data_IF_932177070340
#
_entry.id   IF_932177070340
#
_cell.length_a   1.000
_cell.length_b   1.000
_cell.length_c   1.000
_cell.angle_alpha   90.00
_cell.angle_beta   90.00
_cell.angle_gamma   90.00
#
_symmetry.space_group_name_H-M   'P 1'
#
loop_
_entity.id
_entity.type
_entity.pdbx_description
1 polymer ?
#
# COMPACT_ATOMS: atom_id res chain seq x y z
N UNK A 1 10.12 -12.44 -4.83
CA UNK A 1 9.20 -12.86 -3.59
C UNK A 1 8.00 -12.04 -4.25
N UNK A 2 6.83 -11.85 -4.02
CA UNK A 2 5.63 -11.36 -4.16
C UNK A 2 5.44 -10.43 -3.13
N UNK A 3 5.41 -9.47 -3.74
CA UNK A 3 5.33 -8.32 -2.60
C UNK A 3 3.65 -7.29 -2.95
N UNK A 4 2.90 -7.20 -1.99
CA UNK A 4 1.61 -6.55 -1.81
C UNK A 4 1.79 -5.09 -1.21
N UNK A 5 1.73 -4.31 -1.59
CA UNK A 5 1.34 -2.75 -1.39
C UNK A 5 0.49 -2.39 -1.33
N UNK A 6 -0.42 -2.02 -0.08
CA UNK A 6 -1.45 -0.84 0.14
C UNK A 6 -1.42 0.30 -0.04
N UNK A 7 -1.29 0.98 -1.03
CA UNK A 7 -1.90 2.69 -1.08
C UNK A 7 -1.00 2.95 -2.38
N UNK A 8 -1.47 3.58 -3.23
CA UNK A 8 -0.89 3.96 -4.78
C UNK A 8 0.26 5.77 -4.26
N UNK A 9 0.40 6.08 -3.48
CA UNK A 9 0.58 7.56 -3.30
C UNK A 9 2.13 7.66 -3.16
N UNK A 10 2.79 8.22 -2.72
CA UNK A 10 4.67 8.75 -3.28
C UNK A 10 5.48 7.26 -2.70
N UNK A 11 5.11 7.36 -1.13
CA UNK A 11 5.89 6.20 -0.25
C UNK A 11 5.53 4.55 -1.08
N UNK A 12 4.60 4.39 -1.54
CA UNK A 12 4.04 2.99 -2.20
C UNK A 12 4.71 2.86 -3.26
N UNK A 13 4.75 3.93 -4.52
CA UNK A 13 5.51 3.94 -5.84
C UNK A 13 7.05 3.90 -5.42
N UNK A 14 7.49 4.76 -4.49
CA UNK A 14 8.72 4.74 -4.32
C UNK A 14 9.64 3.24 -3.71
N UNK A 15 8.72 2.41 -2.73
CA UNK A 15 9.03 1.39 -1.95
C UNK A 15 9.00 0.42 -3.80
N UNK A 16 7.74 0.12 -4.07
CA UNK A 16 7.53 -0.31 -5.34
C UNK A 16 8.47 -0.68 -6.77
N UNK A 17 8.42 0.90 -6.99
CA UNK A 17 9.81 0.62 -7.84
C UNK A 17 11.20 0.17 -7.48
N UNK A 18 11.81 0.56 -6.18
CA UNK A 18 13.44 -0.31 -5.53
C UNK A 18 12.75 -1.41 -5.46
N UNK A 19 11.83 -2.36 -5.15
CA UNK A 19 11.64 -3.57 -5.13
C UNK A 19 11.21 -4.64 -6.40
N UNK A 20 10.92 -3.46 -7.60
CA UNK A 20 10.91 -4.22 -8.83
C UNK A 20 12.12 -4.29 -9.17
N UNK A 21 13.41 -3.06 -9.25
CA UNK A 21 14.46 -2.98 -9.68
C UNK A 21 15.32 -4.22 -8.78
N UNK A 22 15.40 -4.45 -7.73
CA UNK A 22 15.87 -5.42 -6.89
C UNK A 22 15.31 -7.07 -7.15
N UNK A 23 14.53 -7.21 -8.34
CA UNK A 23 14.00 -8.56 -9.00
C UNK A 23 12.38 -8.80 -7.82
N UNK A 24 11.96 -8.34 -7.83
CA UNK A 24 10.77 -8.65 -6.87
C UNK A 24 9.42 -8.59 -7.49
N UNK A 25 8.21 -9.02 -7.52
CA UNK A 25 7.30 -8.89 -8.14
C UNK A 25 6.25 -8.06 -7.22
N UNK A 26 5.52 -7.18 -7.95
CA UNK A 26 4.78 -5.76 -7.21
C UNK A 26 3.15 -5.51 -7.39
N UNK A 27 2.79 -5.62 -6.58
CA UNK A 27 1.31 -5.63 -6.62
C UNK A 27 1.06 -4.14 -6.02
N UNK A 28 0.79 -2.92 -6.46
CA UNK A 28 0.12 -1.69 -5.94
C UNK A 28 -1.44 -2.16 -5.57
N UNK A 29 -2.15 -2.04 -4.68
CA UNK A 29 -3.11 -2.08 -4.17
C UNK A 29 -3.57 -0.75 -3.95
N UNK A 30 -5.39 -0.51 -4.28
CA UNK A 30 -6.18 0.85 -4.46
C UNK A 30 -7.15 0.29 -3.88
N UNK A 31 -7.96 1.27 -3.72
CA UNK A 31 -9.70 1.29 -3.19
C UNK A 31 -10.43 0.42 -4.97
N UNK A 32 -10.09 1.16 -6.02
CA UNK A 32 -10.61 0.49 -6.97
C UNK A 32 -9.34 0.08 -8.08
N UNK A 33 -9.73 -1.06 -8.84
CA UNK A 33 -8.63 -1.59 -9.87
C UNK A 33 -8.44 -0.87 -10.85
N UNK A 34 -8.95 0.61 -11.03
CA UNK A 34 -8.73 1.31 -12.53
C UNK A 34 -7.89 2.16 -11.99
N UNK A 35 -7.24 2.74 -10.91
CA UNK A 35 -6.79 3.20 -10.37
C UNK A 35 -5.81 4.35 -10.99
N UNK A 36 -5.77 5.28 -11.46
CA UNK A 36 -4.60 5.66 -12.69
C UNK A 36 -3.32 5.72 -12.49
N UNK A 37 -3.32 6.26 -11.39
CA UNK A 37 -1.78 6.23 -10.31
C UNK A 37 -1.09 4.88 -10.36
N UNK A 38 -1.73 3.84 -10.06
CA UNK A 38 -1.27 2.86 -10.14
C UNK A 38 -1.44 2.15 -11.45
N UNK A 39 -2.09 2.82 -12.29
CA UNK A 39 -2.06 1.89 -13.64
C UNK A 39 -0.57 2.31 -14.53
N UNK A 40 -0.63 4.07 -14.46
CA UNK A 40 0.30 4.93 -14.87
C UNK A 40 2.05 4.51 -13.70
N UNK A 41 2.02 3.93 -12.75
CA UNK A 41 3.27 2.90 -12.18
C UNK A 41 3.45 2.01 -12.89
N UNK A 42 2.72 1.32 -12.75
CA UNK A 42 2.54 -0.33 -13.61
C UNK A 42 3.10 -0.55 -14.60
N UNK A 43 2.52 0.58 -15.82
CA UNK A 43 2.89 0.42 -17.39
C UNK A 43 4.39 1.26 -17.26
N UNK A 44 5.11 2.12 -16.09
CA UNK A 44 6.20 2.56 -16.29
C UNK A 44 7.73 1.81 -15.77
N UNK A 45 7.24 0.79 -14.64
CA UNK A 45 7.97 0.46 -13.39
C UNK A 45 8.66 -0.68 -14.16
N UNK A 46 7.82 -1.41 -15.25
CA UNK A 46 8.70 -2.79 -15.65
C UNK A 46 7.24 -4.07 -15.91
N UNK A 47 7.94 -5.11 -16.19
CA UNK A 47 7.39 -6.53 -16.17
C UNK A 47 6.92 -6.88 -15.23
N UNK A 48 7.85 -6.64 -13.76
CA UNK A 48 7.27 -7.20 -12.63
C UNK A 48 6.24 -6.42 -11.86
N UNK A 49 6.01 -4.89 -12.49
CA UNK A 49 5.21 -4.21 -11.79
C UNK A 49 3.32 -4.62 -11.88
N UNK A 50 2.50 -4.59 -11.65
CA UNK A 50 1.61 -4.95 -11.68
C UNK A 50 0.42 -3.57 -10.47
N UNK A 51 -0.84 -3.83 -10.70
CA UNK A 51 -1.51 -3.31 -9.64
C UNK A 51 -3.21 -3.83 -9.55
N UNK A 52 -3.45 -3.71 -8.59
CA UNK A 52 -5.40 -3.95 -8.52
C UNK A 52 -5.70 -3.10 -7.20
N UNK A 53 -6.76 -4.37 -6.64
CA UNK A 53 -8.03 -3.58 -4.88
C UNK A 53 -6.62 -3.99 -4.09
N UNK A 54 -7.30 -3.46 -3.29
CA UNK A 54 -6.03 -3.67 -1.64
C UNK A 54 -6.88 -5.63 -1.73
N UNK A 55 -7.76 -6.18 -1.82
CA UNK A 55 -7.83 -7.48 -2.08
C UNK A 55 -6.48 -8.20 -2.92
N UNK A 56 -6.97 -7.63 -3.80
CA UNK A 56 -5.97 -8.22 -4.97
C UNK A 56 -4.51 -7.91 -4.82
N UNK A 57 -4.00 -7.02 -4.12
CA UNK A 57 -2.65 -6.88 -3.81
C UNK A 57 -2.41 -8.13 -2.00
N UNK A 58 -3.01 -8.02 -1.46
CA UNK A 58 -3.28 -9.04 0.02
C UNK A 58 -2.86 -10.31 -0.67
N UNK A 59 -4.08 -10.63 -1.39
CA UNK A 59 -3.80 -11.75 -2.18
C UNK A 59 -2.76 -12.28 -3.26
N UNK A 60 -1.78 -11.54 -3.68
CA UNK A 60 -1.09 -11.45 -4.21
C UNK A 60 0.57 -12.00 -3.72
N UNK A 61 0.27 -10.97 -2.44
CA UNK A 61 1.36 -10.99 -1.89
C UNK A 61 2.16 -11.60 -0.40
N UNK A 62 3.52 -12.29 -0.83
CA UNK A 62 3.46 -12.71 0.36
C UNK A 62 4.22 -12.22 1.22
N UNK A 63 4.92 -10.99 1.10
CA UNK A 63 4.99 -9.73 1.93
C UNK A 63 4.07 -8.46 1.53
N UNK A 64 3.64 -8.20 2.56
CA UNK A 64 2.67 -7.30 2.53
C UNK A 64 3.09 -5.62 2.92
N UNK A 65 2.99 -4.54 2.46
CA UNK A 65 3.79 -3.22 3.16
C UNK A 65 2.21 -2.02 2.87
N UNK A 66 2.25 -1.84 4.46
CA UNK A 66 1.18 -0.43 4.26
C UNK A 66 1.38 0.81 3.91
N UNK A 67 1.32 1.99 2.99
CA UNK A 67 1.75 2.41 2.54
C UNK A 67 0.96 3.42 2.14
N UNK A 68 -0.49 3.22 2.79
CA UNK A 68 -1.73 4.22 2.79
C UNK A 68 -1.43 5.55 4.06
N UNK A 69 -2.24 6.17 4.07
CA UNK A 69 -2.52 7.45 5.20
C UNK A 69 -2.81 6.34 6.03
N UNK A 70 -2.08 7.05 7.24
CA UNK A 70 -2.82 6.24 8.90
C UNK A 70 -4.13 6.31 9.33
N UNK A 71 -5.06 7.06 8.62
CA UNK A 71 -6.61 7.23 9.08
C UNK A 71 -7.36 6.19 7.99
N UNK A 72 -6.34 6.21 6.92
CA UNK A 72 -7.30 4.90 5.93
C UNK A 72 -6.58 3.66 6.41
N UNK A 73 -5.47 3.09 7.22
CA UNK A 73 -4.74 1.40 7.21
C UNK A 73 -5.89 1.24 7.48
N UNK A 74 -6.45 1.07 8.58
CA UNK A 74 -7.72 -0.06 9.00
C UNK A 74 -8.12 -0.71 7.84
N UNK A 75 -8.95 0.64 7.61
CA UNK A 75 -10.28 0.64 5.91
C UNK A 75 -9.31 -0.47 4.64
N UNK A 76 -8.13 -0.11 4.52
CA UNK A 76 -7.29 -0.62 3.53
C UNK A 76 -6.75 -2.17 3.34
N UNK A 77 -6.35 -2.31 4.83
CA UNK A 77 -6.30 -3.60 5.13
C UNK A 77 -7.37 -4.82 5.48
N UNK A 78 -8.38 -4.19 5.59
CA UNK A 78 -9.84 -4.65 6.19
C UNK A 78 -10.58 -5.01 4.87
N UNK A 79 -10.03 -4.22 3.91
CA UNK A 79 -10.60 -4.54 2.41
C UNK A 79 -10.32 -6.21 1.88
N UNK A 80 -9.09 -6.53 2.46
CA UNK A 80 -8.44 -7.83 2.20
C UNK A 80 -9.10 -9.07 2.94
N UNK A 81 -9.30 -10.15 2.65
CA UNK A 81 -9.89 -11.48 3.10
C UNK A 81 -9.09 -11.91 4.26
N UNK A 82 -9.58 -12.59 5.64
CA UNK A 82 -8.62 -12.80 6.56
C UNK A 82 -7.70 -13.74 6.31
N UNK A 83 -8.13 -14.94 5.29
CA UNK A 83 -7.00 -15.89 4.81
C UNK A 83 -5.65 -15.31 4.26
N UNK A 84 -5.92 -13.99 3.28
CA UNK A 84 -4.84 -13.38 2.42
C UNK A 84 -4.15 -12.56 3.66
N UNK A 85 -3.86 -12.72 4.71
CA UNK A 85 -3.98 -11.62 5.75
C UNK A 85 -2.79 -12.97 6.83
N UNK A 86 -3.06 -14.19 6.87
CA UNK A 86 -3.05 -15.05 7.87
C UNK A 86 -1.37 -15.38 7.67
N UNK A 87 -0.63 -15.14 8.32
CA UNK A 87 0.55 -15.95 8.31
C UNK A 87 1.58 -14.74 8.02
N UNK A 88 1.27 -13.88 7.10
CA UNK A 88 2.28 -13.23 6.59
C UNK A 88 2.32 -11.97 6.91
N UNK A 89 3.68 -11.45 7.02
CA UNK A 89 4.52 -10.84 7.13
C UNK A 89 3.74 -8.98 6.86
N UNK A 90 3.63 -8.11 7.57
CA UNK A 90 2.76 -6.67 7.71
C UNK A 90 4.03 -5.82 7.82
N UNK A 91 5.01 -5.44 6.53
CA UNK A 91 5.31 -3.84 7.16
C UNK A 91 4.70 -2.64 7.01
N UNK A 92 4.55 -1.67 8.44
CA UNK A 92 4.26 -0.47 8.17
C UNK A 92 4.59 0.34 8.59
N UNK A 93 4.65 1.23 7.32
CA UNK A 93 5.61 2.41 7.22
C UNK A 93 4.02 3.64 7.92
N UNK A 94 2.98 3.59 8.06
CA UNK A 94 1.64 4.65 7.67
C UNK A 94 2.15 5.55 8.61
N UNK A 95 1.90 6.75 8.93
CA UNK A 95 1.43 7.70 10.20
C UNK A 95 0.32 8.13 10.27
N UNK A 96 -0.62 8.15 11.51
CA UNK A 96 -1.27 8.53 11.50
C UNK A 96 -1.78 9.98 11.61
N UNK A 97 -1.29 10.97 10.58
CA UNK A 97 -1.34 12.04 11.02
C UNK A 97 -2.65 12.67 10.77
N UNK A 98 -3.60 13.83 11.53
CA UNK A 98 -4.36 14.78 11.32
C UNK A 98 -4.32 15.83 10.88
N UNK A 99 -4.44 16.19 9.80
CA UNK A 99 -4.23 17.24 9.43
C UNK A 99 -5.84 18.62 9.04
N UNK A 100 -6.81 18.19 10.13
CA UNK A 100 -7.63 19.02 10.63
C UNK A 100 -7.49 20.33 11.07
N UNK A 101 -6.46 20.61 12.38
CA UNK A 101 -6.24 21.41 12.33
C UNK A 101 -4.70 22.65 12.12
N UNK A 102 -4.33 22.27 10.83
CA UNK A 102 -3.42 22.95 10.21
C UNK A 102 -1.95 22.43 10.45
N UNK A 103 -1.20 23.69 10.39
CA UNK A 103 -0.01 23.12 10.59
C UNK A 103 1.41 23.55 11.61
N UNK A 104 1.66 22.59 12.32
CA UNK A 104 2.11 21.12 12.31
C UNK A 104 1.23 20.46 12.28
N UNK A 105 0.75 19.11 11.52
CA UNK A 105 -0.14 18.00 11.76
C UNK A 105 0.11 17.27 13.17
N UNK A 106 -1.03 16.85 13.74
CA UNK A 106 -0.83 16.32 15.15
C UNK A 106 -0.86 14.86 14.40
N UNK A 107 -0.78 13.99 15.95
CA UNK A 107 -0.81 12.51 15.87
C UNK A 107 -2.58 12.00 16.17
N UNK A 108 -3.40 11.45 15.27
CA UNK A 108 -5.31 11.43 15.58
C UNK A 108 -5.03 10.17 17.02
N UNK A 109 -4.19 9.74 17.39
CA UNK A 109 -4.26 8.92 18.39
C UNK A 109 -3.71 8.97 19.07
N UNK A 110 -2.89 10.23 19.82
CA UNK A 110 -1.96 10.43 20.79
C UNK A 110 -2.70 11.80 21.51
N UNK A 111 -2.90 12.54 20.56
CA UNK A 111 -3.29 13.97 21.23
C UNK A 111 -4.70 14.55 21.60
N UNK A 112 -5.29 13.24 22.01
CA UNK A 112 -6.61 13.47 22.46
C UNK A 112 -6.28 13.41 24.01
#
# INVERSE_FOLDING_TARGET
MKVGIFGTGGVGRTIGSRLVELGHEVRLGSRTADNETATAWAGGAGERASHGTFADAAAFGELLVNATSGGASVEAIGAAEAADLDGKVLLDIANPLDFSNGFPPTLSIKDT
#
